data_IF_663964688183
#
_entry.id   IF_663964688183
#
_cell.length_a   1.000
_cell.length_b   1.000
_cell.length_c   1.000
_cell.angle_alpha   90.00
_cell.angle_beta   90.00
_cell.angle_gamma   90.00
#
_symmetry.space_group_name_H-M   'P 1'
#
loop_
_entity.id
_entity.type
_entity.pdbx_description
1 polymer ?
#
# COMPACT_ATOMS: atom_id res chain seq x y z
N UNK A 1 -6.52 -4.74 -10.34
CA UNK A 1 -5.58 -4.21 -9.54
C UNK A 1 -4.49 -5.08 -9.19
N UNK A 2 -3.12 -5.23 -8.96
CA UNK A 2 -2.49 -5.54 -8.69
C UNK A 2 -1.84 -5.85 -7.32
N UNK A 3 -1.48 -6.27 -6.44
CA UNK A 3 -1.07 -6.66 -5.26
C UNK A 3 -0.54 -5.63 -4.62
N UNK A 4 0.65 -4.91 -5.35
CA UNK A 4 1.30 -3.51 -4.84
C UNK A 4 -0.13 -2.48 -4.76
N UNK A 5 -0.85 -2.17 -5.26
CA UNK A 5 -0.99 -0.89 -5.47
C UNK A 5 -2.55 -1.18 -4.41
N UNK A 6 -2.94 -2.11 -4.03
CA UNK A 6 -3.89 -2.52 -3.25
C UNK A 6 -3.03 -2.41 -1.89
N UNK A 7 -2.25 -3.14 -1.46
CA UNK A 7 -1.20 -3.01 -0.13
C UNK A 7 -1.03 -1.32 0.64
N UNK A 8 -0.59 -0.93 -1.47
CA UNK A 8 -0.30 0.73 -1.11
C UNK A 8 -1.15 1.81 -0.79
N UNK A 9 -2.11 1.41 -1.08
CA UNK A 9 -3.55 2.12 -0.87
C UNK A 9 -4.30 1.99 0.31
N UNK A 10 -4.13 0.97 1.01
CA UNK A 10 -4.15 0.28 2.37
C UNK A 10 -3.20 1.19 3.63
N UNK A 11 -1.89 1.26 3.28
CA UNK A 11 -0.79 1.65 3.95
C UNK A 11 -0.51 3.64 3.63
N UNK A 12 -1.33 3.98 3.16
CA UNK A 12 -1.44 5.41 2.81
C UNK A 12 -2.98 5.72 3.54
N UNK A 13 -4.26 4.76 4.00
CA UNK A 13 -5.32 5.25 4.33
C UNK A 13 -4.95 4.83 5.92
N UNK A 14 -4.07 3.97 6.02
CA UNK A 14 -2.91 3.46 7.55
C UNK A 14 -2.53 5.08 7.86
N UNK A 15 -1.89 5.81 7.12
CA UNK A 15 -0.96 6.77 7.73
C UNK A 15 -2.52 8.29 7.64
N UNK A 16 -2.54 8.39 6.89
CA UNK A 16 -3.84 9.14 6.97
C UNK A 16 -4.48 9.35 8.68
N UNK A 17 -5.12 8.01 8.83
CA UNK A 17 -5.72 7.85 9.96
C UNK A 17 -4.71 8.20 11.26
N UNK A 18 -3.80 7.41 11.20
CA UNK A 18 -2.79 7.71 12.43
C UNK A 18 -2.33 9.45 12.62
N UNK A 19 -2.27 10.05 10.77
CA UNK A 19 -1.91 11.59 11.40
C UNK A 19 -3.39 12.25 11.89
N UNK A 20 -4.38 11.86 11.29
CA UNK A 20 -5.87 12.46 12.14
C UNK A 20 -5.74 12.56 13.48
N UNK A 21 -5.68 11.09 13.95
CA UNK A 21 -6.01 10.96 15.20
C UNK A 21 -4.87 11.26 16.25
N UNK A 22 -3.79 11.04 15.72
CA UNK A 22 -2.90 11.71 16.41
C UNK A 22 -2.98 13.36 16.85
N UNK A 23 -2.91 14.06 15.65
CA UNK A 23 -3.66 15.82 15.62
C UNK A 23 -4.95 15.85 16.52
N UNK A 24 -5.70 14.84 16.66
CA UNK A 24 -6.92 15.43 17.77
C UNK A 24 -6.75 14.86 18.75
N UNK A 25 -5.86 13.93 19.31
CA UNK A 25 -5.62 13.98 20.48
C UNK A 25 -4.34 14.81 21.15
N UNK A 26 -3.14 14.85 20.30
CA UNK A 26 -2.37 16.12 20.89
C UNK A 26 -2.24 17.41 20.49
N UNK A 27 -3.07 17.66 19.66
CA UNK A 27 -3.46 19.11 19.29
C UNK A 27 -2.90 19.69 18.05
N UNK A 28 -1.51 18.85 17.56
CA UNK A 28 -0.46 19.13 16.56
C UNK A 28 0.15 18.37 16.10
N UNK A 29 0.98 18.38 14.74
CA UNK A 29 1.13 17.53 14.02
C UNK A 29 2.96 16.76 15.09
N UNK A 30 3.05 15.32 14.09
CA UNK A 30 3.56 14.64 15.07
C UNK A 30 5.23 14.90 15.04
N UNK A 31 5.51 14.64 16.45
CA UNK A 31 6.72 14.75 16.82
C UNK A 31 7.59 13.52 17.98
N UNK A 32 8.55 13.92 17.95
CA UNK A 32 9.29 12.84 19.04
C UNK A 32 9.09 12.86 20.59
N UNK A 33 8.36 11.60 21.01
CA UNK A 33 7.68 11.50 22.39
C UNK A 33 5.97 10.89 22.08
N UNK A 34 5.65 11.60 21.18
CA UNK A 34 4.04 10.90 20.17
C UNK A 34 4.23 9.44 20.58
N UNK A 35 3.03 8.99 21.09
CA UNK A 35 2.77 7.02 20.71
C UNK A 35 2.40 7.20 19.84
N UNK A 36 1.53 7.49 18.75
CA UNK A 36 1.35 7.33 16.97
C UNK A 36 2.28 7.95 16.54
N UNK A 37 3.41 8.76 16.36
CA UNK A 37 4.82 9.02 15.90
C UNK A 37 5.80 8.02 15.91
N UNK A 38 5.47 8.07 16.93
CA UNK A 38 6.92 6.74 17.48
C UNK A 38 6.59 5.08 16.96
N UNK A 39 5.34 5.17 16.41
CA UNK A 39 5.35 3.57 15.74
C UNK A 39 5.10 3.92 14.25
N UNK A 40 5.28 4.88 13.84
CA UNK A 40 4.69 5.15 12.10
C UNK A 40 5.67 4.05 11.23
N UNK A 41 6.98 4.01 11.18
CA UNK A 41 7.32 2.46 10.81
C UNK A 41 7.18 1.27 10.96
N UNK A 42 7.26 1.46 11.95
CA UNK A 42 6.41 -0.33 12.44
C UNK A 42 5.40 -0.46 12.02
N UNK A 43 4.29 0.26 12.21
CA UNK A 43 3.17 -0.29 11.65
C UNK A 43 2.84 -0.24 10.04
N UNK A 44 3.98 0.03 9.25
CA UNK A 44 3.72 -0.74 8.10
C UNK A 44 4.69 -1.94 7.90
N UNK A 45 5.38 -2.12 8.90
CA UNK A 45 6.04 -3.61 8.60
C UNK A 45 5.14 -4.46 9.15
N UNK A 46 5.52 -5.59 8.01
CA UNK A 46 4.68 -6.82 8.24
C UNK A 46 4.41 -7.58 9.29
N UNK A 47 3.42 -8.06 10.07
CA UNK A 47 3.41 -8.40 11.46
C UNK A 47 3.90 -10.13 11.95
N UNK A 48 4.34 -10.53 10.86
CA UNK A 48 5.34 -11.39 10.68
C UNK A 48 6.45 -11.28 11.28
N UNK A 49 7.06 -9.99 10.56
CA UNK A 49 8.22 -9.63 10.09
C UNK A 49 8.38 -8.64 11.65
N UNK A 50 7.60 -8.53 12.70
CA UNK A 50 8.06 -7.88 13.47
C UNK A 50 8.36 -8.79 14.95
N UNK A 51 9.83 -7.95 15.42
CA UNK A 51 10.40 -8.68 16.69
C UNK A 51 9.07 -7.85 18.22
N UNK A 52 9.62 -9.00 19.06
CA UNK A 52 8.43 -8.97 20.77
C UNK A 52 8.69 -7.47 20.87
N UNK A 53 10.00 -6.70 21.01
CA UNK A 53 9.97 -5.49 21.27
C UNK A 53 9.53 -4.75 20.48
N UNK A 54 9.23 -4.53 19.06
CA UNK A 54 8.18 -4.18 18.51
C UNK A 54 6.24 -3.84 18.60
N UNK A 55 6.45 -5.67 18.81
CA UNK A 55 4.74 -5.40 19.26
C UNK A 55 4.38 -4.91 20.27
N UNK A 56 4.99 -4.73 21.27
CA UNK A 56 5.32 -4.60 22.49
C UNK A 56 4.50 -3.07 22.49
N UNK A 57 5.79 -2.35 21.89
CA UNK A 57 5.80 -1.09 21.45
C UNK A 57 4.84 -0.53 20.96
N UNK A 58 4.01 -1.29 19.43
CA UNK A 58 2.85 -1.28 19.34
C UNK A 58 1.92 -1.08 20.09
N UNK A 59 1.37 -2.34 20.82
CA UNK A 59 0.37 -2.39 22.05
C UNK A 59 0.33 -1.28 23.16
N UNK A 60 1.45 -0.59 23.64
CA UNK A 60 1.79 0.66 24.43
C UNK A 60 1.35 2.21 23.39
N UNK A 61 1.23 1.75 22.32
CA UNK A 61 1.15 3.31 21.37
C UNK A 61 -0.55 2.83 21.08
N UNK A 62 -0.94 2.05 21.18
CA UNK A 62 -2.19 1.87 20.66
C UNK A 62 -2.95 2.31 22.46
N UNK A 63 -2.74 1.53 23.38
CA UNK A 63 -3.02 1.72 24.48
C UNK A 63 -2.83 2.65 25.40
N UNK A 64 -2.06 3.71 24.38
CA UNK A 64 -1.60 5.17 25.41
C UNK A 64 -2.99 6.15 25.57
N UNK A 65 -4.37 5.70 24.21
CA UNK A 65 -5.37 6.71 24.27
C UNK A 65 -6.31 5.92 23.65
N UNK A 66 -7.94 6.16 23.80
CA UNK A 66 -8.99 5.56 23.39
C UNK A 66 -8.98 5.37 22.03
N UNK A 67 -9.07 6.98 21.78
CA UNK A 67 -9.08 7.31 20.05
C UNK A 67 -8.14 6.52 19.71
N UNK A 68 -7.01 6.05 20.06
CA UNK A 68 -6.08 5.21 19.37
C UNK A 68 -6.71 3.88 18.51
N UNK A 69 -7.31 3.48 18.54
CA UNK A 69 -8.40 2.10 18.71
C UNK A 69 -8.89 2.26 17.42
N UNK A 70 -8.81 3.53 17.06
CA UNK A 70 -9.12 3.48 15.52
C UNK A 70 -8.15 3.31 14.44
N UNK A 71 -6.48 3.49 15.09
CA UNK A 71 -5.40 3.50 14.03
C UNK A 71 -5.17 2.10 14.09
N UNK A 72 -5.51 0.66 15.29
CA UNK A 72 -5.37 -0.31 15.65
C UNK A 72 -6.22 -1.31 14.66
N UNK A 73 -7.36 -1.00 14.56
CA UNK A 73 -8.30 -1.39 13.51
C UNK A 73 -7.94 -1.04 11.95
N UNK A 74 -7.78 0.22 11.93
CA UNK A 74 -6.88 0.12 10.52
C UNK A 74 -5.76 -0.75 10.19
N UNK A 75 -5.11 -0.36 11.43
CA UNK A 75 -3.90 -1.58 11.06
C UNK A 75 -3.79 -3.17 10.85
N UNK A 76 -5.27 -3.47 11.71
CA UNK A 76 -5.89 -4.57 11.91
C UNK A 76 -5.96 -4.90 10.01
N UNK A 77 -6.42 -4.29 9.62
CA UNK A 77 -7.35 -4.28 8.05
C UNK A 77 -5.99 -4.39 7.36
N UNK A 78 -4.97 -3.65 7.34
CA UNK A 78 -3.80 -3.74 6.66
C UNK A 78 -3.02 -4.77 6.63
N UNK A 79 -2.92 -5.56 7.93
CA UNK A 79 -2.35 -6.71 7.87
C UNK A 79 -2.64 -7.89 7.34
N UNK A 80 -4.20 -7.58 7.63
CA UNK A 80 -5.01 -9.24 6.81
C UNK A 80 -5.43 -9.03 5.40
N UNK A 81 -5.06 -7.48 4.78
CA UNK A 81 -4.73 -7.40 3.19
C UNK A 81 -3.39 -8.08 2.91
N UNK A 82 -2.35 -8.13 3.65
CA UNK A 82 -1.16 -8.68 3.51
C UNK A 82 -1.60 -10.59 3.89
N UNK A 83 -1.42 -11.03 4.36
CA UNK A 83 -1.47 -11.90 5.02
C UNK A 83 -2.92 -13.00 3.92
N UNK A 84 -3.64 -12.08 3.72
CA UNK A 84 -4.21 -13.02 2.39
C UNK A 84 -3.68 -13.16 1.05
N UNK A 85 -2.87 -12.00 0.84
CA UNK A 85 -1.71 -12.15 -0.60
C UNK A 85 -0.71 -13.37 -0.15
N UNK A 86 -0.70 -13.39 1.40
CA UNK A 86 0.48 -14.33 1.51
C UNK A 86 0.11 -15.62 1.86
N UNK A 87 -0.72 -15.85 1.57
CA UNK A 87 -1.63 -17.32 2.06
C UNK A 87 -0.87 -18.27 1.30
N UNK A 88 -0.59 -19.27 1.73
CA UNK A 88 0.21 -20.25 1.20
C UNK A 88 -0.88 -21.54 0.24
N UNK A 89 -2.19 -20.88 0.09
CA UNK A 89 -2.73 -21.61 -0.64
C UNK A 89 -3.91 -20.18 -1.14
N UNK A 90 -4.11 -20.50 -2.70
CA UNK A 90 -4.35 -19.40 -3.74
C UNK A 90 -5.89 -19.54 -3.28
N UNK A 91 -6.82 -20.43 -2.71
CA UNK A 91 -8.61 -20.73 -2.47
C UNK A 91 -8.52 -20.15 -1.27
N UNK A 92 -7.67 -20.00 -0.65
CA UNK A 92 -7.80 -19.81 1.01
C UNK A 92 -7.75 -17.97 1.14
N UNK A 93 -6.91 -17.82 0.50
CA UNK A 93 -6.43 -16.19 -0.37
C UNK A 93 -7.03 -15.63 -0.53
N UNK A 94 -7.88 -15.95 -1.38
CA UNK A 94 -9.22 -15.18 -1.92
C UNK A 94 -10.36 -15.08 -0.82
N UNK A 95 -10.70 -16.67 -0.65
CA UNK A 95 -11.68 -16.29 0.33
C UNK A 95 -11.26 -15.49 1.43
N UNK A 96 -10.22 -15.84 2.01
CA UNK A 96 -9.73 -14.26 2.97
C UNK A 96 -9.96 -13.10 2.35
N UNK A 97 -9.13 -12.66 1.63
CA UNK A 97 -9.54 -11.18 0.76
C UNK A 97 -10.93 -11.47 0.74
N UNK A 98 -12.02 -11.37 0.22
CA UNK A 98 -13.23 -11.69 -0.39
C UNK A 98 -14.30 -11.29 0.96
N UNK A 99 -13.53 -11.69 2.19
CA UNK A 99 -14.46 -11.80 3.45
C UNK A 99 -13.88 -10.21 4.07
N UNK A 100 -12.52 -9.85 3.70
CA UNK A 100 -12.28 -8.70 4.10
C UNK A 100 -12.77 -7.69 3.29
N UNK A 101 -12.75 -7.40 2.21
CA UNK A 101 -13.34 -6.42 1.54
C UNK A 101 -14.58 -6.38 1.62
N UNK A 102 -15.53 -7.29 1.46
CA UNK A 102 -17.31 -7.53 2.45
C UNK A 102 -17.11 -6.85 3.51
N UNK A 103 -16.36 -7.46 4.88
CA UNK A 103 -16.26 -6.82 6.07
C UNK A 103 -15.97 -4.98 5.97
N UNK A 104 -15.48 -4.56 5.06
CA UNK A 104 -14.82 -2.97 5.44
C UNK A 104 -15.81 -1.92 4.64
N UNK A 105 -16.69 -3.24 3.35
CA UNK A 105 -17.34 -2.06 2.27
C UNK A 105 -18.38 -1.70 3.17
N UNK A 106 -19.28 -2.82 4.18
CA UNK A 106 -20.76 -1.92 4.77
C UNK A 106 -20.57 -2.23 6.20
N UNK A 107 -19.38 -3.08 7.06
CA UNK A 107 -18.98 -2.59 8.67
C UNK A 107 -17.93 -1.82 9.01
N UNK A 108 -18.22 -0.70 8.58
CA UNK A 108 -16.99 0.35 9.02
C UNK A 108 -17.92 1.54 9.62
N UNK A 109 -17.70 1.56 11.29
CA UNK A 109 -18.27 2.79 11.34
C UNK A 109 -18.11 4.31 11.19
N UNK A 110 -18.83 4.93 11.41
CA UNK A 110 -18.30 6.61 10.94
C UNK A 110 -17.22 6.93 11.07
N UNK A 111 -16.56 6.43 12.63
CA UNK A 111 -15.58 6.90 13.20
C UNK A 111 -14.34 6.98 12.42
N UNK A 112 -14.69 6.09 11.39
CA UNK A 112 -13.30 5.20 10.53
C UNK A 112 -13.50 5.67 9.43
N UNK A 113 -13.39 6.86 8.58
CA UNK A 113 -13.32 7.33 7.35
C UNK A 113 -12.78 7.04 6.26
N UNK A 114 -11.33 7.15 7.04
CA UNK A 114 -10.28 6.15 5.63
C UNK A 114 -10.59 5.00 5.21
N UNK A 115 -10.93 4.11 6.27
CA UNK A 115 -11.10 2.65 6.02
C UNK A 115 -12.62 2.46 5.32
N UNK A 116 -13.35 3.24 5.76
CA UNK A 116 -15.15 3.35 4.69
C UNK A 116 -14.34 3.56 3.34
N UNK A 117 -13.73 5.01 3.19
CA UNK A 117 -13.27 5.42 1.60
C UNK A 117 -12.26 3.70 1.08
N UNK A 118 -11.25 3.30 1.94
CA UNK A 118 -10.62 2.19 1.29
C UNK A 118 -11.68 1.21 0.78
N UNK A 119 -12.24 0.64 1.64
CA UNK A 119 -13.38 -0.10 1.38
C UNK A 119 -14.31 0.08 0.05
N UNK A 120 -14.41 1.19 -0.29
CA UNK A 120 -15.68 1.89 -1.50
C UNK A 120 -14.26 1.62 -2.50
N UNK A 121 -12.83 1.55 -2.38
CA UNK A 121 -12.24 1.49 -3.78
C UNK A 121 -11.44 0.46 -4.19
N UNK A 122 -11.41 0.15 -2.94
CA UNK A 122 -11.39 -1.98 -2.98
C UNK A 122 -12.17 -2.34 -3.64
N UNK A 123 -13.60 -2.29 -3.02
CA UNK A 123 -14.70 -2.70 -3.38
C UNK A 123 -15.54 -2.57 -5.10
N UNK A 124 -15.04 -1.15 -5.46
CA UNK A 124 -15.04 -0.93 -6.95
C UNK A 124 -14.03 -1.58 -7.79
N UNK A 125 -12.97 -2.38 -7.63
CA UNK A 125 -12.04 -3.03 -8.49
C UNK A 125 -11.81 -4.88 -7.34
N UNK A 126 -12.78 -4.87 -7.11
CA UNK A 126 -12.92 -6.31 -6.35
C UNK A 126 -12.71 -7.46 -7.02
N UNK A 127 -13.64 -7.46 -8.43
CA UNK A 127 -13.16 -8.21 -9.33
C UNK A 127 -11.68 -8.88 -9.61
N UNK A 128 -11.11 -7.87 -9.63
CA UNK A 128 -9.67 -7.94 -10.49
C UNK A 128 -8.86 -7.91 -9.53
N UNK A 129 -9.22 -7.51 -8.22
CA UNK A 129 -8.04 -7.82 -7.22
C UNK A 129 -8.58 -9.38 -6.62
N UNK A 130 -9.51 -10.32 -6.70
CA UNK A 130 -9.56 -11.71 -6.32
C UNK A 130 -9.14 -12.28 -7.80
N UNK A 131 -9.14 -12.40 -9.06
CA UNK A 131 -8.81 -12.46 -10.05
C UNK A 131 -7.14 -12.77 -10.15
N UNK A 132 -6.34 -11.98 -9.61
CA UNK A 132 -5.35 -12.22 -9.05
C UNK A 132 -4.82 -13.76 -8.19
N UNK A 133 -5.81 -14.27 -7.21
CA UNK A 133 -5.61 -15.72 -6.54
C UNK A 133 -5.46 -16.36 -7.84
N UNK A 134 -6.77 -16.50 -8.73
CA UNK A 134 -6.72 -17.70 -9.58
C UNK A 134 -5.50 -17.76 -10.70
N UNK A 135 -4.96 -16.30 -11.42
CA UNK A 135 -4.00 -16.14 -12.68
C UNK A 135 -2.83 -16.01 -12.07
N UNK A 136 -2.45 -15.48 -11.24
CA UNK A 136 -0.83 -14.95 -10.31
C UNK A 136 -0.70 -13.55 -11.31
N UNK A 137 -1.58 -12.91 -11.74
CA UNK A 137 -1.05 -12.16 -13.19
C UNK A 137 -1.05 -10.80 -12.04
N UNK A 138 0.24 -10.31 -12.23
CA UNK A 138 1.02 -9.03 -11.14
C UNK A 138 1.35 -8.13 -12.39
N UNK A 139 1.43 -6.80 -11.76
CA UNK A 139 1.72 -5.31 -13.10
C UNK A 139 3.38 -5.30 -12.79
N UNK A 140 4.01 -6.20 -12.19
CA UNK A 140 5.02 -5.97 -11.84
C UNK A 140 5.95 -5.74 -13.17
N UNK A 141 5.68 -6.82 -14.42
CA UNK A 141 6.67 -6.03 -15.11
C UNK A 141 6.27 -4.88 -15.90
N UNK A 142 5.18 -4.44 -16.13
CA UNK A 142 4.74 -2.66 -16.36
C UNK A 142 5.51 -2.10 -15.46
N UNK A 143 5.29 -2.08 -13.92
CA UNK A 143 5.68 -1.21 -13.42
C UNK A 143 7.63 -0.80 -13.22
N UNK A 144 7.96 -2.48 -13.71
CA UNK A 144 9.82 -2.16 -13.84
C UNK A 144 9.51 -1.60 -15.17
N UNK A 145 8.76 -1.24 -15.93
CA UNK A 145 9.23 -0.79 -17.59
C UNK A 145 8.84 0.75 -17.18
N UNK A 146 7.77 1.35 -16.33
CA UNK A 146 7.44 2.89 -15.67
C UNK A 146 8.36 2.95 -14.83
N UNK A 147 9.08 2.21 -13.81
CA UNK A 147 10.22 2.71 -13.25
C UNK A 147 11.67 3.34 -14.28
N UNK A 148 11.99 2.25 -15.08
CA UNK A 148 13.14 3.17 -16.25
C UNK A 148 12.48 4.28 -16.49
N UNK A 149 11.46 4.38 -17.22
CA UNK A 149 10.45 5.77 -17.87
C UNK A 149 10.65 6.76 -17.15
N UNK A 150 10.30 6.93 -15.44
CA UNK A 150 10.27 8.01 -14.71
C UNK A 150 11.86 8.20 -14.33
N UNK A 151 13.17 6.90 -14.29
CA UNK A 151 14.41 7.18 -13.77
C UNK A 151 15.00 8.06 -14.96
N UNK A 152 14.81 7.56 -16.63
CA UNK A 152 15.03 8.34 -17.80
C UNK A 152 14.53 9.55 -17.72
N UNK A 153 13.47 9.94 -17.79
CA UNK A 153 13.27 11.33 -17.10
C UNK A 153 13.76 11.96 -16.38
N UNK A 154 14.25 11.25 -14.57
CA UNK A 154 15.11 12.34 -14.16
C UNK A 154 16.17 12.72 -14.37
N UNK A 155 16.78 11.52 -15.17
CA UNK A 155 18.16 11.81 -15.78
C UNK A 155 17.87 13.11 -16.45
N UNK A 156 17.04 13.06 -17.30
CA UNK A 156 16.29 13.85 -18.80
C UNK A 156 16.47 15.50 -18.39
N UNK A 157 16.11 15.79 -16.80
CA UNK A 157 15.20 16.83 -16.38
C UNK A 157 14.23 17.22 -17.20
N UNK A 158 13.16 15.92 -17.75
CA UNK A 158 11.90 16.33 -18.53
C UNK A 158 12.55 16.51 -20.21
N UNK A 159 11.85 16.16 -20.43
CA UNK A 159 11.52 16.33 -22.27
C UNK A 159 10.58 17.22 -22.52
N UNK A 160 11.45 18.25 -23.92
CA UNK A 160 10.69 18.91 -24.49
C UNK A 160 10.07 18.52 -25.83
N UNK A 161 10.14 17.15 -26.24
CA UNK A 161 9.60 17.08 -27.56
C UNK A 161 9.50 15.75 -27.25
N UNK A 162 8.33 15.09 -27.30
CA UNK A 162 7.66 14.16 -28.09
C UNK A 162 8.38 12.66 -28.43
N UNK A 163 8.91 13.48 -29.83
CA UNK A 163 9.52 12.26 -30.32
C UNK A 163 11.16 11.77 -30.08
N UNK A 164 11.51 12.54 -29.31
CA UNK A 164 12.61 12.39 -28.65
C UNK A 164 12.10 11.37 -27.09
N UNK A 165 11.25 11.99 -26.65
CA UNK A 165 10.89 11.47 -25.42
C UNK A 165 10.73 9.68 -25.95
N UNK A 166 10.02 9.49 -27.07
CA UNK A 166 9.75 8.30 -27.67
C UNK A 166 10.83 7.24 -27.88
N UNK A 167 11.62 7.56 -28.76
CA UNK A 167 12.95 7.41 -28.70
C UNK A 167 13.55 7.13 -27.86
N UNK A 168 14.19 7.82 -27.00
CA UNK A 168 15.02 7.35 -26.01
C UNK A 168 14.34 6.25 -24.74
N UNK A 169 13.06 6.34 -25.00
CA UNK A 169 12.42 5.45 -23.92
C UNK A 169 12.54 4.19 -24.49
N UNK A 170 12.45 3.94 -25.97
CA UNK A 170 12.56 2.69 -26.88
C UNK A 170 14.04 2.21 -26.39
N UNK A 171 15.41 3.01 -26.55
CA UNK A 171 16.59 2.87 -26.46
C UNK A 171 16.95 2.27 -24.76
N UNK A 172 16.55 3.05 -23.99
CA UNK A 172 16.36 2.81 -22.65
C UNK A 172 15.50 1.81 -22.18
N UNK A 173 14.61 1.61 -22.12
CA UNK A 173 13.33 1.27 -21.62
C UNK A 173 13.15 -0.37 -22.56
N UNK A 174 13.30 -0.45 -23.74
CA UNK A 174 12.60 -1.39 -24.72
C UNK A 174 13.96 -1.72 -24.98
N UNK A 175 14.88 -1.91 -24.74
CA UNK A 175 16.29 -2.89 -25.18
C UNK A 175 16.83 -2.93 -26.19
N UNK A 176 15.85 -1.53 -27.03
CA UNK A 176 16.21 -1.66 -28.41
C UNK A 176 17.90 -1.06 -29.06
N UNK A 177 18.73 -1.06 -27.84
CA UNK A 177 19.96 -0.18 -27.85
C UNK A 177 21.24 -1.54 -29.01
N UNK A 178 20.68 -2.97 -28.52
CA UNK A 178 21.45 -4.43 -29.46
C UNK A 178 21.21 -4.43 -30.63
N UNK A 179 19.83 -3.73 -30.86
CA UNK A 179 19.38 -3.63 -32.36
C UNK A 179 19.49 -2.42 -33.18
N UNK A 180 19.86 -1.52 -32.55
CA UNK A 180 20.36 0.30 -33.42
C UNK A 180 21.79 -0.12 -33.58
N UNK A 181 23.02 -1.05 -32.52
CA UNK A 181 24.41 -1.03 -33.20
C UNK A 181 24.72 -2.28 -33.94
N UNK A 182 23.82 -2.36 -34.26
CA UNK A 182 24.05 -4.10 -35.39
C UNK A 182 23.80 -3.69 -36.90
N UNK A 183 24.33 -2.57 -37.39
CA UNK A 183 24.67 -1.86 -38.51
C UNK A 183 26.10 -1.48 -38.07
#
# INVERSE_FOLDING_TARGET
MDPFHVVHLAADKLTVCRQRIQQATTGHRGRTGDPLYGIRRTLNTRAGLLTDKQKVRLFKAFTANDAHAAVEVTYGVYQRLIAAYEASGKREGKIAMYKLLRSIRTGVPTELPELAQLGRSLWKRHREILAYFDVGASNGPVEAINGRLEHLRGIALGFRNLKHYILRSLIHSGQLQDRINAL
#
